data_IF_256127520630
#
_entry.id   IF_256127520630
#
_cell.length_a   1.000
_cell.length_b   1.000
_cell.length_c   1.000
_cell.angle_alpha   90.00
_cell.angle_beta   90.00
_cell.angle_gamma   90.00
#
_symmetry.space_group_name_H-M   'P 1'
#
loop_
_entity.id
_entity.type
_entity.pdbx_description
1 polymer ?
#
# COMPACT_ATOMS: atom_id res chain seq x y z
N UNK A 1 2.31 24.25 -4.48
CA UNK A 1 2.73 25.16 -3.72
C UNK A 1 3.56 26.45 -3.79
N UNK A 2 4.19 26.65 -4.72
CA UNK A 2 4.58 27.98 -5.23
C UNK A 2 3.25 28.81 -5.86
N UNK A 3 2.66 28.31 -6.83
CA UNK A 3 1.42 29.01 -6.94
C UNK A 3 0.04 28.99 -6.35
N UNK A 4 0.06 28.30 -4.70
CA UNK A 4 -0.84 28.45 -3.72
C UNK A 4 -0.30 29.17 -2.91
N UNK A 5 1.12 29.64 -2.64
CA UNK A 5 1.08 30.53 -1.84
C UNK A 5 1.45 32.47 -2.40
N UNK A 6 1.00 32.40 -4.07
CA UNK A 6 1.07 33.14 -4.35
C UNK A 6 -0.56 33.54 -4.13
N UNK A 7 -1.81 32.72 -4.18
CA UNK A 7 -3.15 33.13 -3.75
C UNK A 7 -3.27 33.25 -2.64
N UNK A 8 -2.08 33.60 -1.89
CA UNK A 8 -2.39 33.77 -0.41
C UNK A 8 -1.55 34.95 0.11
N UNK A 9 -1.11 35.40 -1.13
CA UNK A 9 -0.54 37.12 -0.83
C UNK A 9 0.79 36.69 -0.46
N UNK A 10 1.34 35.84 -0.24
CA UNK A 10 2.55 35.83 0.43
C UNK A 10 4.08 36.04 -0.65
N UNK A 11 5.02 36.28 0.27
CA UNK A 11 6.41 36.51 -0.29
C UNK A 11 7.11 35.42 -1.35
N UNK A 12 7.39 35.17 -2.21
CA UNK A 12 8.04 33.80 -2.70
C UNK A 12 9.39 33.84 -1.86
N UNK A 13 10.08 34.27 -1.27
CA UNK A 13 11.18 34.04 -0.19
C UNK A 13 10.51 33.45 0.91
N UNK A 14 9.63 34.03 1.04
CA UNK A 14 8.79 33.02 2.60
C UNK A 14 8.50 31.47 2.23
N UNK A 15 7.74 31.67 1.01
CA UNK A 15 6.92 30.07 -0.02
C UNK A 15 8.03 29.13 0.25
N UNK A 16 9.24 29.56 -0.15
CA UNK A 16 10.35 29.05 -0.67
C UNK A 16 11.26 28.35 0.86
N UNK A 17 11.28 29.33 1.87
CA UNK A 17 11.60 28.89 2.96
C UNK A 17 10.90 28.21 3.58
N UNK A 18 9.13 28.28 3.81
CA UNK A 18 7.93 27.29 4.22
C UNK A 18 8.78 25.43 3.48
N UNK A 19 8.41 26.25 2.35
CA UNK A 19 8.81 24.51 1.43
C UNK A 19 9.69 23.85 2.11
N UNK A 20 10.98 24.11 1.93
CA UNK A 20 12.31 23.74 2.66
C UNK A 20 11.89 23.47 4.21
N UNK A 21 11.27 23.88 4.87
CA UNK A 21 11.62 23.66 6.34
C UNK A 21 10.75 22.41 6.20
N UNK A 22 9.55 22.69 5.34
CA UNK A 22 7.89 21.48 5.88
C UNK A 22 8.93 20.44 5.22
N UNK A 23 9.41 20.19 3.74
CA UNK A 23 10.61 18.94 3.32
C UNK A 23 11.53 18.46 4.70
N UNK A 24 12.41 19.30 5.31
CA UNK A 24 13.21 19.09 6.45
C UNK A 24 12.54 18.62 7.51
N UNK A 25 11.56 18.82 7.66
CA UNK A 25 10.62 18.20 8.93
C UNK A 25 9.99 16.65 8.31
N UNK A 26 9.69 16.58 6.83
CA UNK A 26 9.16 15.53 6.68
C UNK A 26 10.16 14.57 6.86
N UNK A 27 11.63 14.66 6.06
CA UNK A 27 12.49 13.82 6.20
C UNK A 27 12.58 13.34 7.43
N UNK A 28 13.37 14.61 8.64
CA UNK A 28 13.27 14.19 9.67
C UNK A 28 12.38 13.09 10.39
N UNK A 29 11.00 13.24 9.86
CA UNK A 29 9.90 12.34 10.44
C UNK A 29 10.30 10.90 10.19
N UNK A 30 10.37 10.74 8.36
CA UNK A 30 10.77 9.86 7.75
C UNK A 30 11.67 8.96 8.95
N UNK A 31 13.21 9.38 8.69
CA UNK A 31 14.29 8.61 9.99
C UNK A 31 13.96 8.79 10.94
N UNK A 32 13.23 9.55 12.04
CA UNK A 32 12.88 8.93 13.22
C UNK A 32 11.59 7.43 13.56
N UNK A 33 10.90 7.68 12.16
CA UNK A 33 10.61 6.25 12.26
C UNK A 33 10.76 5.66 11.80
N UNK A 34 11.86 5.30 10.65
CA UNK A 34 12.99 4.05 10.65
C UNK A 34 13.93 3.78 11.98
N UNK A 35 14.05 4.87 12.41
CA UNK A 35 15.35 4.71 13.89
C UNK A 35 14.07 4.09 15.00
N UNK A 36 12.84 4.61 15.47
CA UNK A 36 12.02 3.87 15.97
C UNK A 36 12.14 2.53 15.73
N UNK A 37 11.48 2.71 14.46
CA UNK A 37 11.39 0.63 14.30
C UNK A 37 12.34 -0.05 14.59
N UNK A 38 13.97 0.33 13.89
CA UNK A 38 14.79 -0.62 14.93
C UNK A 38 15.30 -0.62 16.24
N UNK A 39 14.62 0.31 17.06
CA UNK A 39 14.75 0.10 18.22
C UNK A 39 13.57 -0.73 18.72
N UNK A 40 12.58 -0.73 18.10
CA UNK A 40 11.68 -1.75 18.49
C UNK A 40 11.50 -2.86 18.10
N UNK A 41 12.49 -3.49 16.66
CA UNK A 41 12.39 -4.69 15.87
C UNK A 41 13.57 -5.17 17.09
N UNK A 42 14.44 -4.95 17.51
CA UNK A 42 15.18 -5.16 18.61
C UNK A 42 14.73 -5.19 19.93
N UNK A 43 14.27 -5.02 20.31
CA UNK A 43 13.12 -4.96 21.64
C UNK A 43 12.49 -6.14 21.74
N UNK A 44 12.10 -6.78 20.46
CA UNK A 44 11.23 -7.31 20.40
C UNK A 44 11.21 -9.20 21.15
N UNK A 45 13.34 -9.42 21.45
CA UNK A 45 13.68 -10.31 21.45
C UNK A 45 13.14 -11.71 21.35
N UNK A 46 12.63 -12.05 20.07
CA UNK A 46 12.20 -13.39 20.35
C UNK A 46 10.70 -13.09 19.88
N UNK A 47 9.99 -12.02 20.43
CA UNK A 47 8.74 -12.73 20.94
C UNK A 47 7.87 -11.93 19.52
N UNK A 48 6.40 -12.47 19.29
CA UNK A 48 5.81 -12.08 18.23
C UNK A 48 5.62 -10.36 17.46
N UNK A 49 6.06 -10.18 16.78
CA UNK A 49 5.20 -8.36 15.91
C UNK A 49 4.47 -9.15 14.89
N UNK A 50 3.75 -7.41 15.32
CA UNK A 50 2.30 -7.67 14.43
C UNK A 50 2.19 -6.57 13.34
N UNK A 51 3.18 -7.24 11.91
CA UNK A 51 3.18 -5.59 11.23
C UNK A 51 1.65 -5.25 10.58
N UNK A 52 1.37 -3.95 10.95
CA UNK A 52 0.32 -3.50 10.35
C UNK A 52 0.25 -2.91 8.67
N UNK A 53 0.37 -4.26 7.17
CA UNK A 53 0.04 -3.42 6.56
C UNK A 53 -1.23 -3.12 6.27
N UNK A 54 -0.92 -1.70 5.69
CA UNK A 54 -2.23 -0.89 5.08
C UNK A 54 -1.79 0.27 4.64
N UNK A 55 -2.94 0.83 3.28
CA UNK A 55 -2.56 2.73 3.31
C UNK A 55 -2.95 3.09 4.44
N UNK A 56 -2.32 4.14 4.37
CA UNK A 56 -2.39 5.68 5.93
C UNK A 56 -3.74 5.75 5.88
N UNK A 57 -4.57 5.94 5.45
CA UNK A 57 -5.98 6.04 5.31
C UNK A 57 -6.98 5.10 6.15
N UNK A 58 -6.57 3.78 6.20
CA UNK A 58 -6.65 2.65 6.24
C UNK A 58 -6.17 2.34 7.98
N UNK A 59 -4.83 2.59 8.07
CA UNK A 59 -3.87 1.62 9.48
C UNK A 59 -3.96 3.01 10.47
N UNK A 60 -4.19 4.50 10.36
CA UNK A 60 -4.19 5.42 10.97
C UNK A 60 -5.35 6.17 11.38
N UNK A 61 -6.45 6.29 11.14
CA UNK A 61 -8.04 6.19 11.08
C UNK A 61 -8.39 5.63 12.19
N UNK A 62 -8.53 5.07 13.44
CA UNK A 62 -9.93 4.43 13.74
C UNK A 62 -11.13 4.43 14.21
N UNK A 63 -11.40 5.41 13.73
CA UNK A 63 -12.90 5.42 13.08
C UNK A 63 -12.85 4.34 11.52
N UNK A 64 -11.91 4.11 11.01
CA UNK A 64 -11.43 3.66 9.51
C UNK A 64 -11.25 2.31 9.88
N UNK A 65 -10.59 1.89 10.93
CA UNK A 65 -10.13 0.64 11.18
C UNK A 65 -11.05 -0.16 12.11
N UNK A 66 -11.89 0.81 13.41
CA UNK A 66 -13.11 0.35 14.00
C UNK A 66 -11.55 -0.26 14.99
N UNK A 67 -10.70 0.79 14.96
CA UNK A 67 -9.97 0.82 16.89
C UNK A 67 -9.36 -0.71 16.88
N UNK A 68 -8.57 -1.07 15.37
CA UNK A 68 -7.61 -2.34 15.68
C UNK A 68 -6.67 -2.46 16.11
N UNK A 69 -6.21 -1.17 16.37
CA UNK A 69 -4.16 -0.97 17.00
C UNK A 69 -5.31 -1.51 18.81
N UNK A 70 -5.91 -0.73 19.18
CA UNK A 70 -6.57 -1.03 20.51
C UNK A 70 -6.85 -2.48 20.97
N UNK A 71 -7.50 -3.25 20.00
CA UNK A 71 -7.98 -4.51 19.86
C UNK A 71 -6.72 -5.66 20.13
N UNK A 72 -5.96 -5.16 19.46
CA UNK A 72 -4.70 -5.85 19.21
C UNK A 72 -3.38 -5.40 20.47
N UNK A 73 -3.14 -4.97 21.29
CA UNK A 73 -3.08 -4.12 22.46
C UNK A 73 -3.50 -5.18 23.54
N UNK A 74 -5.29 -5.33 23.80
CA UNK A 74 -6.13 -6.18 24.79
C UNK A 74 -5.52 -7.42 24.28
N UNK A 75 -5.29 -7.79 22.70
CA UNK A 75 -4.92 -9.35 22.98
C UNK A 75 -3.40 -9.37 23.09
N UNK A 76 -2.13 -8.58 23.91
CA UNK A 76 -1.02 -8.83 23.55
C UNK A 76 -0.22 -8.63 22.44
N UNK A 77 -1.19 -8.30 21.59
CA UNK A 77 -0.52 -8.37 20.02
C UNK A 77 0.27 -7.10 20.08
N UNK A 78 1.33 -6.79 19.64
CA UNK A 78 2.38 -5.65 19.55
C UNK A 78 2.35 -5.19 17.95
N UNK A 79 1.16 -3.89 18.00
CA UNK A 79 1.01 -3.86 16.65
C UNK A 79 2.33 -2.83 15.98
N UNK A 80 2.79 -3.10 15.33
CA UNK A 80 4.16 -2.23 14.60
C UNK A 80 3.76 -1.64 13.28
N UNK A 81 3.31 -0.60 12.84
CA UNK A 81 3.13 0.27 11.64
C UNK A 81 4.24 -0.38 10.53
N UNK A 82 3.76 0.11 9.39
CA UNK A 82 4.70 -0.65 8.60
C UNK A 82 5.85 0.76 8.08
N UNK A 83 5.16 1.79 8.47
CA UNK A 83 6.29 2.91 8.42
C UNK A 83 7.35 2.68 8.97
N UNK A 84 7.31 1.96 10.13
CA UNK A 84 8.51 1.75 11.12
C UNK A 84 9.55 0.78 10.16
N UNK A 85 9.53 -0.25 9.46
CA UNK A 85 9.93 -0.98 8.23
C UNK A 85 10.72 0.24 7.65
N UNK A 86 12.24 -0.06 7.33
CA UNK A 86 13.05 0.31 6.29
C UNK A 86 13.05 -0.31 4.81
N UNK A 87 11.96 0.58 4.32
CA UNK A 87 11.32 -0.78 3.16
C UNK A 87 12.12 0.39 1.78
N UNK A 88 12.68 0.15 0.82
CA UNK A 88 12.96 0.02 -0.17
C UNK A 88 12.13 -0.77 -1.65
N UNK A 89 10.97 0.55 -1.93
CA UNK A 89 10.36 -0.07 -3.03
C UNK A 89 10.93 -0.42 -4.08
N UNK A 90 12.16 0.20 -4.61
CA UNK A 90 12.43 0.87 -6.22
C UNK A 90 13.61 -0.92 -6.11
N UNK A 91 13.28 -1.93 -5.48
CA UNK A 91 13.55 -3.59 -5.65
C UNK A 91 12.19 -4.30 -6.17
N UNK A 92 11.33 -3.64 -5.70
CA UNK A 92 10.04 -4.42 -6.36
C UNK A 92 10.00 -4.16 -8.01
N UNK A 93 10.06 -3.40 -8.70
CA UNK A 93 9.94 -3.39 -9.99
C UNK A 93 10.73 -4.66 -11.33
N UNK A 94 11.81 -5.00 -10.18
CA UNK A 94 12.61 -5.77 -10.69
C UNK A 94 11.56 -7.54 -10.91
N UNK A 95 11.23 -7.71 -9.73
CA UNK A 95 10.02 -8.88 -10.33
C UNK A 95 8.74 -8.37 -10.25
N UNK A 96 8.16 -7.59 -10.07
CA UNK A 96 6.55 -7.01 -10.58
C UNK A 96 7.01 -5.99 -11.59
N UNK A 97 7.38 -5.92 -12.54
CA UNK A 97 7.45 -4.69 -13.16
C UNK A 97 5.84 -3.90 -13.96
N UNK A 98 4.69 -4.77 -13.29
CA UNK A 98 3.67 -4.53 -13.34
C UNK A 98 3.08 -3.32 -12.19
N UNK A 99 3.67 -3.70 -11.31
CA UNK A 99 3.21 -2.86 -10.37
C UNK A 99 3.53 -1.21 -10.18
N UNK A 100 2.62 -1.13 -10.93
CA UNK A 100 2.16 0.85 -11.09
C UNK A 100 2.10 0.67 -9.76
N UNK A 101 1.43 0.73 -8.82
CA UNK A 101 0.82 1.65 -7.84
C UNK A 101 2.36 1.71 -6.48
N UNK A 102 2.58 2.90 -6.69
CA UNK A 102 3.68 3.15 -5.49
C UNK A 102 3.43 2.85 -3.82
N UNK A 103 2.29 2.33 -3.47
CA UNK A 103 1.99 1.89 -2.43
C UNK A 103 1.96 0.49 -2.07
N UNK A 104 1.49 -0.11 -3.34
CA UNK A 104 1.66 -1.81 -3.33
C UNK A 104 2.74 -2.10 -3.88
N UNK A 105 4.03 -1.29 -4.34
CA UNK A 105 5.46 -1.15 -4.15
C UNK A 105 6.18 -1.30 -2.63
N UNK A 106 5.58 -0.28 -1.53
CA UNK A 106 5.62 -0.17 -0.43
C UNK A 106 5.38 -1.39 0.31
N UNK A 107 3.74 -1.93 -0.10
CA UNK A 107 3.52 -3.27 0.85
C UNK A 107 4.25 -4.35 0.37
N UNK A 108 4.49 -4.80 -0.77
CA UNK A 108 5.39 -5.79 -1.37
C UNK A 108 6.99 -5.72 -0.69
N UNK A 109 7.49 -4.27 -0.49
CA UNK A 109 8.69 -4.37 -0.19
C UNK A 109 9.17 -4.88 1.59
N UNK A 110 7.88 -4.27 2.32
CA UNK A 110 7.29 -4.69 3.17
C UNK A 110 7.36 -6.22 3.71
N UNK A 111 6.72 -7.33 2.67
CA UNK A 111 6.62 -8.28 2.48
C UNK A 111 7.72 -9.00 2.29
N UNK A 112 8.62 -8.71 1.74
CA UNK A 112 9.97 -8.71 1.72
C UNK A 112 10.74 -8.66 3.06
N UNK A 113 10.95 -7.75 4.00
CA UNK A 113 11.44 -7.26 5.16
C UNK A 113 11.12 -8.08 6.06
N UNK A 114 9.74 -8.58 6.18
CA UNK A 114 8.90 -9.54 6.61
C UNK A 114 9.79 -10.85 7.17
N UNK A 115 10.03 -11.38 5.39
CA UNK A 115 10.16 -12.51 5.55
C UNK A 115 11.97 -12.73 6.08
N UNK A 116 12.55 -11.85 5.96
CA UNK A 116 13.92 -11.56 6.69
C UNK A 116 14.02 -12.05 8.12
N UNK A 117 12.77 -11.93 8.87
CA UNK A 117 12.68 -11.98 10.57
C UNK A 117 12.12 -13.51 10.19
N UNK A 118 12.02 -13.92 11.72
CA UNK A 118 11.29 -15.03 12.16
C UNK A 118 10.18 -15.05 13.02
N UNK A 119 9.78 -13.74 13.26
CA UNK A 119 8.75 -13.46 14.16
C UNK A 119 7.91 -12.53 13.87
N UNK A 120 8.34 -11.99 13.11
CA UNK A 120 6.98 -10.92 12.50
C UNK A 120 5.99 -11.43 11.63
N UNK A 121 4.63 -10.91 11.73
CA UNK A 121 3.82 -11.64 11.19
C UNK A 121 3.01 -10.37 10.88
N UNK A 122 2.57 -10.47 9.40
CA UNK A 122 1.41 -9.40 8.49
C UNK A 122 0.14 -9.42 9.15
N UNK A 123 -0.79 -7.99 9.32
CA UNK A 123 -2.05 -7.63 9.33
C UNK A 123 -2.23 -6.93 8.70
N UNK A 124 -2.89 -7.42 7.25
CA UNK A 124 -3.34 -6.99 5.75
C UNK A 124 -4.48 -6.06 6.24
N UNK A 125 -4.88 -4.76 6.45
CA UNK A 125 -5.82 -4.14 6.51
C UNK A 125 -6.26 -3.94 5.43
N UNK A 126 -7.48 -4.08 4.74
CA UNK A 126 -8.08 -3.29 3.00
C UNK A 126 -9.77 -2.84 3.09
N UNK A 127 -9.70 -2.74 2.15
CA UNK A 127 -11.32 -1.67 2.61
C UNK A 127 -11.99 -2.50 1.27
N UNK A 128 -13.49 -3.05 1.18
CA UNK A 128 -14.36 -3.37 0.33
C UNK A 128 -14.55 -2.69 -0.91
N UNK A 129 -14.48 -3.52 -2.06
CA UNK A 129 -14.00 -2.94 -2.68
C UNK A 129 -12.86 -1.79 -3.75
N UNK A 130 -11.78 -2.17 -2.63
CA UNK A 130 -10.59 -1.23 -2.85
C UNK A 130 -10.14 -2.09 -4.36
N UNK A 131 -9.87 -1.56 -5.22
CA UNK A 131 -9.86 -2.06 -7.00
C UNK A 131 -8.14 -2.09 -6.87
N UNK A 132 -7.65 -1.69 -6.56
CA UNK A 132 -5.92 -1.58 -6.08
C UNK A 132 -5.47 -2.52 -5.53
N UNK A 133 -6.26 -2.95 -4.60
CA UNK A 133 -5.65 -4.14 -3.24
C UNK A 133 -5.94 -5.15 -3.78
N UNK A 134 -6.87 -5.52 -4.84
CA UNK A 134 -7.54 -6.63 -5.02
C UNK A 134 -6.51 -7.25 -6.02
N UNK A 135 -5.67 -6.59 -6.86
CA UNK A 135 -4.28 -6.98 -7.14
C UNK A 135 -3.12 -6.86 -6.67
N UNK A 136 -2.88 -6.42 -6.02
CA UNK A 136 -1.87 -6.12 -4.94
C UNK A 136 -2.07 -7.63 -3.92
N UNK A 137 -3.03 -7.78 -3.38
CA UNK A 137 -3.01 -8.74 -1.86
C UNK A 137 -2.66 -10.08 -2.63
N UNK A 138 -2.73 -10.38 -4.21
CA UNK A 138 -2.29 -11.74 -4.31
C UNK A 138 -0.95 -11.52 -4.49
N UNK A 139 -0.45 -10.51 -4.88
CA UNK A 139 1.47 -10.07 -5.38
C UNK A 139 1.87 -10.87 -3.74
N UNK A 140 0.98 -10.21 -2.68
CA UNK A 140 1.53 -10.20 -1.43
C UNK A 140 0.99 -11.84 -0.93
N UNK A 141 0.27 -12.17 -1.11
CA UNK A 141 0.67 -13.84 -0.73
C UNK A 141 1.23 -14.82 -1.75
N UNK A 142 1.53 -14.24 -2.48
CA UNK A 142 2.25 -15.01 -3.52
C UNK A 142 3.68 -14.73 -2.93
N UNK A 143 4.36 -13.14 -2.35
CA UNK A 143 5.55 -12.97 -1.75
C UNK A 143 5.61 -13.52 -0.46
N UNK A 144 4.23 -13.57 0.33
CA UNK A 144 4.46 -14.13 1.91
C UNK A 144 4.81 -15.92 1.99
N UNK A 145 5.59 -16.11 3.07
CA UNK A 145 6.25 -17.13 3.38
C UNK A 145 5.68 -17.92 4.83
N UNK A 146 5.14 -17.14 5.60
CA UNK A 146 3.96 -17.28 6.58
C UNK A 146 2.70 -17.15 6.63
N UNK A 147 1.55 -17.19 7.57
CA UNK A 147 0.28 -16.73 7.79
C UNK A 147 0.30 -15.46 8.16
N UNK A 148 -0.54 -14.93 7.49
CA UNK A 148 -0.79 -12.93 7.84
C UNK A 148 -2.18 -13.24 7.76
N UNK A 149 -2.83 -12.06 8.59
CA UNK A 149 -4.38 -12.10 8.79
C UNK A 149 -5.03 -11.06 7.42
N UNK A 150 -5.29 -11.35 6.67
CA UNK A 150 -6.17 -10.03 5.50
C UNK A 150 -7.62 -9.44 6.21
N UNK A 151 -8.37 -8.31 6.91
CA UNK A 151 -8.76 -7.90 7.44
C UNK A 151 -9.51 -6.60 6.35
N UNK A 152 -11.08 -7.29 5.93
CA UNK A 152 -11.49 -6.23 4.96
C UNK A 152 -12.12 -5.73 5.68
N UNK A 153 -12.48 -4.37 5.78
CA UNK A 153 -13.15 -2.95 6.24
C UNK A 153 -14.81 -2.43 5.83
N UNK A 154 -15.74 -2.46 5.76
CA UNK A 154 -16.58 -2.07 4.81
C UNK A 154 -17.68 -1.61 6.49
N UNK A 155 -18.75 -0.54 6.17
CA UNK A 155 -19.61 0.09 6.73
C UNK A 155 -20.50 -0.93 7.36
N UNK A 156 -20.67 -1.99 6.92
CA UNK A 156 -21.13 -3.18 8.07
C UNK A 156 -20.54 -3.77 9.04
N UNK A 157 -19.02 -3.09 8.65
CA UNK A 157 -18.25 -4.65 9.77
C UNK A 157 -18.48 -4.08 11.11
N UNK A 158 -18.79 -5.38 11.90
CA UNK A 158 -18.80 -5.28 13.21
C UNK A 158 -17.53 -5.29 14.31
N UNK A 159 -17.58 -4.81 15.26
CA UNK A 159 -16.18 -4.51 16.01
C UNK A 159 -15.65 -6.04 16.62
N UNK A 160 -16.71 -7.00 17.20
CA UNK A 160 -16.87 -8.16 17.58
C UNK A 160 -16.26 -9.22 16.69
N UNK A 161 -16.75 -8.91 15.16
CA UNK A 161 -16.04 -9.79 14.12
C UNK A 161 -14.38 -9.75 13.98
N UNK A 162 -14.37 -8.73 14.08
CA UNK A 162 -12.24 -7.98 14.09
C UNK A 162 -11.69 -9.15 15.26
N UNK A 163 -12.64 -8.72 16.36
CA UNK A 163 -11.94 -9.30 17.71
C UNK A 163 -12.04 -11.16 17.43
N UNK A 164 -12.69 -11.72 17.10
CA UNK A 164 -13.01 -13.18 17.18
C UNK A 164 -11.30 -13.69 15.80
N UNK A 165 -11.38 -12.23 15.05
CA UNK A 165 -10.67 -13.31 13.48
C UNK A 165 -9.51 -12.75 13.68
N UNK A 166 -8.43 -11.73 15.12
CA UNK A 166 -7.67 -11.68 15.53
C UNK A 166 -6.99 -12.59 16.55
N UNK A 167 -8.45 -13.43 17.63
CA UNK A 167 -7.79 -14.09 18.27
C UNK A 167 -7.55 -15.60 17.86
N UNK A 168 -8.56 -15.93 16.43
CA UNK A 168 -8.70 -16.86 15.47
C UNK A 168 -7.06 -17.05 14.99
N UNK A 169 -6.37 -15.98 14.44
CA UNK A 169 -5.06 -15.79 13.98
C UNK A 169 -4.44 -16.08 14.70
N UNK A 170 -4.07 -15.74 15.67
CA UNK A 170 -3.07 -15.92 17.11
C UNK A 170 -3.19 -17.38 17.36
N UNK A 171 -4.41 -18.05 17.28
CA UNK A 171 -4.46 -19.58 18.10
C UNK A 171 -3.98 -20.33 16.53
N UNK A 172 -4.10 -19.40 15.46
CA UNK A 172 -3.09 -20.49 14.09
C UNK A 172 -2.02 -20.62 14.17
N UNK A 173 -1.36 -19.07 14.54
CA UNK A 173 -0.05 -19.03 14.32
C UNK A 173 0.95 -19.69 15.38
N UNK A 174 0.48 -20.15 16.60
CA UNK A 174 1.11 -20.66 18.39
C UNK A 174 1.99 -21.64 17.47
N UNK A 175 1.31 -22.60 16.61
CA UNK A 175 2.09 -24.13 16.64
C UNK A 175 2.55 -24.02 14.77
N UNK A 176 2.72 -22.74 14.32
CA UNK A 176 3.24 -23.49 12.83
C UNK A 176 4.79 -22.78 12.61
N UNK A 177 5.31 -23.58 11.89
CA UNK A 177 7.15 -23.42 12.00
C UNK A 177 6.77 -22.42 10.33
N UNK A 178 7.44 -21.62 9.90
CA UNK A 178 7.51 -20.71 8.96
C UNK A 178 8.22 -21.95 7.74
N UNK A 179 7.62 -21.52 6.25
CA UNK A 179 8.15 -22.87 5.46
C UNK A 179 8.15 -21.80 4.38
N UNK A 180 10.30 -22.10 4.94
CA UNK A 180 10.82 -20.93 3.71
C UNK A 180 10.68 -21.38 2.54
N UNK A 181 9.75 -21.47 1.58
CA UNK A 181 9.66 -22.40 0.35
C UNK A 181 8.39 -21.94 -0.26
N UNK A 182 8.91 -20.49 -0.76
CA UNK A 182 8.40 -20.17 -2.18
C UNK A 182 9.52 -19.24 -2.97
N UNK A 183 9.85 -19.47 -3.96
CA UNK A 183 10.55 -18.99 -5.17
C UNK A 183 9.79 -18.13 -6.12
N UNK A 184 10.15 -17.12 -6.07
CA UNK A 184 9.51 -15.75 -6.63
C UNK A 184 9.49 -16.18 -8.39
N UNK A 185 8.40 -15.92 -9.41
CA UNK A 185 8.44 -16.44 -10.67
C UNK A 185 8.77 -15.34 -11.24
N UNK A 186 10.03 -15.33 -11.90
CA UNK A 186 10.78 -14.36 -12.79
C UNK A 186 9.97 -14.04 -14.05
N UNK A 187 9.41 -12.42 -13.47
CA UNK A 187 7.90 -12.34 -14.83
C UNK A 187 8.88 -11.86 -16.14
N UNK A 188 9.10 -12.67 -17.80
CA UNK A 188 9.33 -12.24 -18.59
C UNK A 188 8.35 -11.55 -19.63
N UNK A 189 8.67 -9.94 -19.30
CA UNK A 189 7.33 -9.11 -19.98
C UNK A 189 7.89 -9.20 -21.59
N UNK A 190 7.05 -9.25 -22.30
CA UNK A 190 7.12 -9.29 -23.87
C UNK A 190 6.95 -7.03 -24.12
N UNK A 191 8.16 -6.78 -23.97
CA UNK A 191 7.96 -5.32 -24.42
C UNK A 191 7.68 -4.62 -25.91
N UNK A 192 6.30 -4.64 -25.90
CA UNK A 192 6.13 -4.11 -27.53
C UNK A 192 6.67 -2.43 -27.07
N UNK A 193 7.23 -2.29 -28.51
CA UNK A 193 7.85 -0.95 -28.45
C UNK A 193 7.13 0.29 -28.38
N UNK A 194 7.26 0.93 -27.23
CA UNK A 194 6.84 2.34 -26.59
C UNK A 194 5.77 3.04 -27.85
N UNK A 195 6.77 3.15 -29.02
CA UNK A 195 6.29 4.37 -30.03
C UNK A 195 5.09 4.44 -30.57
N UNK A 196 4.44 2.86 -30.69
CA UNK A 196 3.47 2.44 -31.64
C UNK A 196 1.90 2.21 -30.50
N UNK A 197 2.17 2.57 -29.26
CA UNK A 197 0.79 2.05 -28.28
C UNK A 197 0.33 3.13 -28.39
N UNK A 198 -1.11 3.28 -28.22
CA UNK A 198 -1.71 4.44 -27.65
C UNK A 198 -2.13 4.08 -26.44
N UNK A 199 -1.97 5.17 -25.36
CA UNK A 199 -2.78 4.57 -23.71
C UNK A 199 -4.13 5.52 -23.81
N UNK A 200 -4.83 4.41 -23.50
CA UNK A 200 -6.59 4.70 -23.32
C UNK A 200 -6.32 4.73 -21.62
N UNK A 201 -7.19 5.82 -21.82
CA UNK A 201 -6.95 6.41 -20.10
C UNK A 201 -9.13 6.07 -19.91
N UNK A 202 -9.65 5.81 -19.23
CA UNK A 202 -10.87 5.41 -18.55
C UNK A 202 -11.37 6.51 -18.26
N UNK A 203 -12.49 6.78 -19.09
CA UNK A 203 -13.13 8.38 -18.64
C UNK A 203 -13.36 8.04 -16.73
N UNK A 204 -12.99 8.99 -15.87
CA UNK A 204 -13.23 8.71 -14.36
C UNK A 204 -13.54 9.85 -13.94
N UNK A 205 -13.13 11.76 -14.32
CA UNK A 205 -13.54 12.53 -14.00
C UNK A 205 -13.11 13.20 -15.73
N UNK A 206 -13.42 14.68 -15.58
CA UNK A 206 -12.66 15.77 -16.47
C UNK A 206 -11.18 15.83 -15.83
N UNK A 207 -10.50 15.50 -15.18
CA UNK A 207 -9.03 15.04 -15.14
C UNK A 207 -8.36 13.98 -15.63
N UNK A 208 -9.04 13.19 -16.55
CA UNK A 208 -8.77 12.32 -17.65
C UNK A 208 -8.41 12.76 -18.31
N UNK A 209 -9.03 14.13 -18.95
CA UNK A 209 -8.50 15.03 -20.38
C UNK A 209 -6.89 16.00 -20.01
N UNK A 210 -6.96 16.32 -18.64
CA UNK A 210 -5.45 16.69 -17.82
C UNK A 210 -4.51 15.28 -18.13
N UNK A 211 -4.91 14.70 -17.68
CA UNK A 211 -3.74 13.30 -17.74
C UNK A 211 -3.28 13.19 -19.45
N UNK A 212 -4.48 12.59 -19.98
CA UNK A 212 -4.18 13.04 -21.75
C UNK A 212 -3.13 13.74 -21.95
N UNK A 213 -3.20 14.93 -21.74
CA UNK A 213 -2.88 16.47 -22.27
C UNK A 213 -1.16 16.05 -21.54
N UNK A 214 -0.96 15.87 -20.52
CA UNK A 214 0.01 15.22 -19.96
C UNK A 214 1.06 14.21 -20.57
N UNK A 215 0.34 13.20 -20.81
CA UNK A 215 1.29 12.26 -21.43
C UNK A 215 1.56 12.80 -23.01
N UNK A 216 0.73 13.38 -23.78
CA UNK A 216 0.56 14.00 -25.54
C UNK A 216 1.84 15.08 -24.85
N UNK A 217 2.03 15.83 -24.15
CA UNK A 217 2.99 16.90 -23.89
C UNK A 217 4.65 16.11 -23.78
N UNK A 218 4.70 14.72 -22.93
CA UNK A 218 5.55 13.91 -22.86
C UNK A 218 5.95 13.03 -24.11
N UNK A 219 5.22 13.37 -25.42
CA UNK A 219 5.03 12.37 -26.62
C UNK A 219 4.47 11.24 -26.75
N UNK A 220 3.86 10.83 -25.68
CA UNK A 220 3.13 9.87 -25.86
C UNK A 220 1.77 10.45 -26.77
N UNK A 221 0.99 8.96 -27.18
CA UNK A 221 -0.34 9.03 -28.06
C UNK A 221 -1.34 8.53 -27.23
N UNK A 222 -2.19 9.31 -26.44
CA UNK A 222 -3.19 9.26 -25.44
C UNK A 222 -4.42 9.36 -25.79
N UNK A 223 -5.63 8.72 -25.41
CA UNK A 223 -6.85 8.57 -25.99
C UNK A 223 -7.79 8.50 -24.85
N UNK A 224 -8.61 9.54 -24.01
CA UNK A 224 -9.92 9.21 -22.96
C UNK A 224 -10.92 8.58 -23.77
N UNK A 225 -10.81 7.02 -22.90
CA UNK A 225 -12.24 6.84 -23.42
C UNK A 225 -13.56 7.07 -23.57
N UNK A 226 -14.81 7.26 -23.78
CA UNK A 226 -15.85 7.74 -23.74
C UNK A 226 -16.55 7.13 -22.70
N UNK A 227 -17.66 7.92 -21.53
CA UNK A 227 -17.94 7.61 -20.60
C UNK A 227 -18.64 6.41 -20.50
N UNK A 228 -18.41 5.54 -19.53
CA UNK A 228 -19.11 4.46 -19.65
C UNK A 228 -20.64 4.32 -19.69
N UNK A 229 -21.58 3.40 -20.31
CA UNK A 229 -23.04 2.99 -20.43
C UNK A 229 -23.09 2.33 -20.30
N UNK A 230 -24.52 1.76 -20.27
CA UNK A 230 -24.77 -0.04 -20.37
C UNK A 230 -24.66 -0.76 -21.14
N UNK A 231 -24.10 -0.41 -22.52
CA UNK A 231 -23.82 -1.64 -23.23
C UNK A 231 -21.93 -2.05 -22.92
N UNK A 232 -21.52 -0.95 -22.24
CA UNK A 232 -20.08 -1.35 -21.83
C UNK A 232 -20.04 -2.16 -20.46
N UNK A 233 -20.70 -1.55 -19.67
CA UNK A 233 -21.30 -2.66 -18.70
C UNK A 233 -21.53 -4.23 -18.91
N UNK A 234 -22.47 -4.52 -19.90
CA UNK A 234 -23.04 -5.85 -20.37
C UNK A 234 -21.84 -5.98 -20.90
N UNK A 235 -20.73 -5.77 -21.66
CA UNK A 235 -19.81 -6.01 -22.01
C UNK A 235 -18.33 -6.76 -21.06
N UNK A 236 -18.53 -5.79 -19.76
CA UNK A 236 -17.57 -6.07 -19.09
C UNK A 236 -18.06 -7.42 -17.89
N UNK A 237 -19.45 -7.35 -17.94
CA UNK A 237 -19.89 -8.70 -17.12
C UNK A 237 -19.74 -9.61 -17.86
N UNK A 238 -19.44 -9.94 -19.08
CA UNK A 238 -19.20 -11.37 -19.72
C UNK A 238 -17.79 -11.87 -19.34
N UNK A 239 -17.09 -11.22 -18.73
CA UNK A 239 -15.62 -11.52 -18.17
C UNK A 239 -15.21 -11.57 -16.95
N UNK A 240 -16.21 -11.33 -16.24
CA UNK A 240 -15.89 -10.97 -14.38
C UNK A 240 -17.09 -12.28 -13.85
#
# INVERSE_FOLDING_TARGET
>A
LRKVGHLLNEHISRIKKAIQVAQKKQYQFSEDLKKKGREVLNNLGGRKGFVIISRPYNGCDPGLNLDIVEKMRELEMLAIPMDLLDLDPSLISEDYPNMYWGYGQRILAAARQIKETDNLYPIYITNFGCGPDSFISKDFTEEMDRPFLELQVDEHSAEAGIITRLEAFLDSIQNRKIDQGKISKKFTLSILKDEERTIYIPYMDDHSYALKAALEALGKRAEVMPISDLESLREGQKYT
#
